data_IF_430271138408
#
_entry.id   IF_430271138408
#
_cell.length_a   1.000
_cell.length_b   1.000
_cell.length_c   1.000
_cell.angle_alpha   90.00
_cell.angle_beta   90.00
_cell.angle_gamma   90.00
#
_symmetry.space_group_name_H-M   'P 1'
#
loop_
_entity.id
_entity.type
_entity.pdbx_description
1 polymer ?
#
# COMPACT_ATOMS: atom_id res chain seq x y z
N UNK A 1 43.07 16.69 33.04
CA UNK A 1 42.64 15.31 32.49
C UNK A 1 43.58 14.35 32.08
N UNK A 2 43.41 13.23 32.73
CA UNK A 2 44.67 11.85 32.44
C UNK A 2 44.01 11.25 31.22
N UNK A 3 44.97 10.50 30.97
CA UNK A 3 44.87 9.84 29.48
C UNK A 3 43.93 8.62 29.43
N UNK A 4 43.74 7.91 30.93
CA UNK A 4 42.95 7.12 31.35
C UNK A 4 41.42 7.86 30.99
N UNK A 5 40.90 8.78 31.77
CA UNK A 5 40.15 9.52 31.29
C UNK A 5 39.84 9.70 30.04
N UNK A 6 40.74 9.69 28.80
CA UNK A 6 40.54 10.21 27.65
C UNK A 6 40.06 8.71 26.84
N UNK A 7 40.70 7.92 27.16
CA UNK A 7 40.15 6.34 26.52
C UNK A 7 38.75 6.49 26.97
N UNK A 8 38.48 6.33 27.86
CA UNK A 8 37.22 5.87 28.67
C UNK A 8 36.46 6.92 27.80
N UNK A 9 36.48 8.37 27.62
CA UNK A 9 35.23 8.95 27.30
C UNK A 9 35.11 8.76 25.50
N UNK A 10 36.28 8.41 25.00
CA UNK A 10 36.20 8.24 23.32
C UNK A 10 35.43 6.92 23.62
N UNK A 11 35.56 5.83 24.40
CA UNK A 11 34.64 4.29 24.30
C UNK A 11 33.33 4.90 24.73
N UNK A 12 32.99 5.67 25.38
CA UNK A 12 31.56 5.91 25.88
C UNK A 12 30.77 6.60 24.43
N UNK A 13 31.35 7.82 23.81
CA UNK A 13 31.05 8.05 22.80
C UNK A 13 30.90 7.34 21.85
N UNK A 14 31.46 6.16 20.97
CA UNK A 14 31.52 5.14 20.49
C UNK A 14 30.29 4.05 21.00
N UNK A 15 30.33 4.45 21.87
CA UNK A 15 29.34 2.78 22.57
C UNK A 15 27.73 4.10 22.73
N UNK A 16 27.87 5.41 22.17
CA UNK A 16 26.51 6.17 22.12
C UNK A 16 26.20 6.15 20.79
N UNK A 17 27.01 6.24 20.03
CA UNK A 17 27.05 6.25 18.76
C UNK A 17 26.47 5.18 17.71
N UNK A 18 26.66 3.58 18.37
CA UNK A 18 26.08 2.61 17.74
C UNK A 18 25.70 2.30 18.80
N UNK A 19 24.64 2.97 19.66
CA UNK A 19 23.40 2.39 20.04
C UNK A 19 22.24 3.30 19.38
N UNK A 20 22.77 4.92 19.17
CA UNK A 20 22.05 5.89 18.02
C UNK A 20 21.46 5.07 16.92
N UNK A 21 22.36 4.52 16.24
CA UNK A 21 22.85 3.73 14.57
C UNK A 21 21.71 2.35 15.00
N UNK A 22 21.93 2.03 15.92
CA UNK A 22 21.07 0.81 16.13
C UNK A 22 19.37 1.09 16.14
N UNK A 23 19.36 2.30 17.21
CA UNK A 23 17.53 2.70 16.95
C UNK A 23 17.33 3.16 15.91
N UNK A 24 18.29 4.22 15.39
CA UNK A 24 17.91 4.28 13.44
C UNK A 24 17.62 3.21 13.04
N UNK A 25 18.57 2.26 12.76
CA UNK A 25 18.49 1.22 11.76
C UNK A 25 16.82 0.05 12.22
N UNK A 26 16.29 0.11 13.18
CA UNK A 26 15.03 -0.27 13.78
C UNK A 26 14.06 0.29 13.45
N UNK A 27 14.12 1.89 13.45
CA UNK A 27 13.15 2.24 13.36
C UNK A 27 12.94 2.11 11.16
N UNK A 28 14.27 2.08 10.91
CA UNK A 28 14.14 2.16 9.72
C UNK A 28 13.28 0.79 9.18
N UNK A 29 14.35 -0.34 9.83
CA UNK A 29 13.35 -1.76 9.43
C UNK A 29 11.71 -1.28 9.55
N UNK A 30 10.88 -1.12 10.49
CA UNK A 30 9.74 -1.06 10.93
C UNK A 30 9.06 0.45 9.50
N UNK A 31 9.74 1.16 9.82
CA UNK A 31 9.52 2.10 8.22
C UNK A 31 9.40 0.97 6.68
N UNK A 32 10.09 0.46 6.57
CA UNK A 32 10.57 -0.51 5.15
C UNK A 32 9.49 -1.68 5.53
N UNK A 33 9.43 -1.89 6.76
CA UNK A 33 8.16 -2.96 6.67
C UNK A 33 6.43 -2.82 6.45
N UNK A 34 6.20 -1.14 7.13
CA UNK A 34 4.57 -0.50 6.77
C UNK A 34 4.69 0.33 5.47
N UNK A 35 6.15 0.80 5.01
CA UNK A 35 6.06 1.29 3.63
C UNK A 35 6.14 -0.14 2.73
N UNK A 36 6.43 -1.15 2.87
CA UNK A 36 5.88 -2.31 2.09
C UNK A 36 4.61 -2.84 2.13
N UNK A 37 4.17 -2.91 3.30
CA UNK A 37 2.33 -2.99 2.97
C UNK A 37 1.68 -1.86 2.25
N UNK A 38 2.10 -0.67 2.22
CA UNK A 38 1.32 0.09 1.64
C UNK A 38 1.83 0.41 0.56
N UNK A 39 3.09 0.18 -0.57
CA UNK A 39 3.45 0.04 -1.73
C UNK A 39 3.31 -1.33 -2.24
N UNK A 40 2.71 -2.28 -1.30
CA UNK A 40 2.48 -3.86 -2.05
C UNK A 40 1.19 -3.25 -3.23
N UNK A 41 1.56 -3.81 -4.21
CA UNK A 41 0.63 -3.98 -5.36
C UNK A 41 -0.66 -4.95 -5.00
N UNK A 42 -1.35 -4.13 -3.62
CA UNK A 42 -2.78 -4.81 -3.64
C UNK A 42 -3.18 -5.79 -4.64
N UNK A 43 -3.11 -6.80 -4.59
CA UNK A 43 -4.11 -7.71 -5.66
C UNK A 43 -5.54 -7.01 -5.65
N UNK A 44 -5.97 -7.61 -7.49
CA UNK A 44 -6.98 -7.16 -7.91
C UNK A 44 -8.47 -7.63 -6.86
N UNK A 45 -7.92 -8.69 -6.25
CA UNK A 45 -8.97 -9.37 -5.21
C UNK A 45 -8.91 -8.60 -3.98
N UNK A 46 -7.58 -8.50 -3.51
CA UNK A 46 -7.58 -7.51 -2.06
C UNK A 46 -8.98 -6.18 -2.19
N UNK A 47 -8.19 -5.60 -3.43
CA UNK A 47 -9.08 -4.09 -3.38
C UNK A 47 -10.24 -4.35 -3.56
N UNK A 48 -10.91 -5.59 -3.93
CA UNK A 48 -12.35 -5.60 -4.17
C UNK A 48 -12.98 -6.34 -2.51
N UNK A 49 -12.41 -7.41 -1.77
CA UNK A 49 -12.67 -7.84 -0.74
C UNK A 49 -13.01 -6.87 0.16
N UNK A 50 -12.22 -5.50 -0.23
CA UNK A 50 -12.18 -4.60 1.17
C UNK A 50 -12.94 -3.82 1.05
N UNK A 51 -13.69 -3.54 -0.64
CA UNK A 51 -14.94 -2.78 -0.75
C UNK A 51 -16.46 -4.06 -0.57
N UNK A 52 -16.12 -4.93 -0.60
CA UNK A 52 -17.20 -6.23 -0.73
C UNK A 52 -18.55 -6.20 0.26
N UNK A 53 -19.73 -6.83 0.19
CA UNK A 53 -20.66 -7.01 1.00
C UNK A 53 -20.05 -7.04 2.48
N UNK A 54 -19.49 -7.56 2.45
CA UNK A 54 -18.67 -8.11 3.94
C UNK A 54 -18.88 -6.86 4.81
N UNK A 55 -17.97 -5.65 4.13
CA UNK A 55 -17.44 -4.56 4.43
C UNK A 55 -18.82 -3.12 4.87
N UNK A 56 -19.68 -3.61 3.95
CA UNK A 56 -20.82 -2.89 4.10
C UNK A 56 -21.29 -3.53 5.14
N UNK A 57 -21.73 -4.56 5.71
CA UNK A 57 -22.52 -5.23 6.99
C UNK A 57 -22.59 -4.60 7.93
N UNK A 58 -21.44 -3.89 7.96
CA UNK A 58 -21.88 -2.44 9.54
C UNK A 58 -22.30 -1.33 9.21
N UNK A 59 -22.66 -1.02 7.65
CA UNK A 59 -23.62 0.02 7.19
C UNK A 59 -24.88 0.12 7.76
N UNK A 60 -25.45 1.08 8.24
CA UNK A 60 -26.87 0.95 8.31
C UNK A 60 -27.88 1.43 7.25
N UNK A 61 -27.14 1.09 6.11
CA UNK A 61 -27.59 1.36 4.67
C UNK A 61 -27.78 -0.20 4.07
N UNK A 62 -26.95 -1.19 4.94
CA UNK A 62 -26.66 -2.69 4.68
C UNK A 62 -27.75 -3.18 3.99
N UNK A 63 -29.17 -3.02 4.29
CA UNK A 63 -30.39 -4.11 3.64
C UNK A 63 -30.95 -3.32 2.73
N UNK A 64 -30.72 -2.07 2.33
CA UNK A 64 -30.94 -1.31 1.44
C UNK A 64 -29.88 -1.57 -0.01
N UNK A 65 -28.90 -1.93 0.36
CA UNK A 65 -27.99 -1.83 -0.40
C UNK A 65 -28.10 -3.38 -1.32
N UNK A 66 -27.79 -4.28 0.04
CA UNK A 66 -29.31 -5.65 -0.43
C UNK A 66 -30.02 -5.79 -1.72
N UNK A 67 -31.07 -4.84 -1.11
CA UNK A 67 -32.14 -4.84 -3.10
C UNK A 67 -31.16 -4.82 -3.94
N UNK A 68 -30.40 -4.15 -4.19
CA UNK A 68 -29.89 -4.23 -5.41
C UNK A 68 -28.57 -5.37 -5.25
N UNK A 69 -28.59 -5.58 -5.08
CA UNK A 69 -27.38 -6.99 -5.28
C UNK A 69 -27.34 -7.27 -6.98
N UNK A 70 -28.44 -7.23 -7.66
CA UNK A 70 -28.30 -7.56 -8.98
C UNK A 70 -26.98 -6.24 -9.90
N UNK A 71 -27.04 -5.47 -9.61
CA UNK A 71 -26.09 -4.30 -9.51
C UNK A 71 -24.68 -4.00 -8.73
N UNK A 72 -25.02 -4.85 -7.24
CA UNK A 72 -23.95 -4.92 -7.22
C UNK A 72 -22.99 -6.36 -6.95
N UNK A 73 -22.50 -6.84 -7.81
CA UNK A 73 -22.26 -8.10 -7.80
C UNK A 73 -20.87 -8.81 -6.21
N UNK A 74 -21.51 -9.61 -6.03
CA UNK A 74 -20.76 -10.42 -4.97
C UNK A 74 -19.51 -11.06 -5.40
N UNK A 75 -19.17 -11.20 -6.27
CA UNK A 75 -18.03 -11.69 -6.77
C UNK A 75 -16.99 -11.15 -7.47
N UNK A 76 -16.00 -11.00 -8.04
CA UNK A 76 -15.00 -10.38 -9.25
C UNK A 76 -15.68 -11.11 -10.46
N UNK A 77 -16.06 -10.54 -11.54
CA UNK A 77 -16.04 -11.22 -12.26
C UNK A 77 -15.06 -12.13 -12.96
N UNK A 78 -15.14 -13.11 -13.61
CA UNK A 78 -13.86 -13.47 -14.66
C UNK A 78 -13.72 -13.07 -15.81
N UNK A 79 -14.99 -12.96 -16.14
CA UNK A 79 -15.47 -12.12 -17.82
C UNK A 79 -15.05 -10.83 -17.50
N UNK A 80 -14.51 -9.64 -18.53
CA UNK A 80 -14.54 -8.35 -19.10
C UNK A 80 -15.87 -8.16 -19.01
N UNK A 81 -16.61 -7.09 -18.69
CA UNK A 81 -17.58 -6.74 -18.88
C UNK A 81 -17.86 -6.56 -20.19
N UNK A 82 -19.63 -6.68 -20.28
CA UNK A 82 -19.77 -7.11 -22.07
C UNK A 82 -19.67 -5.62 -22.74
N UNK A 83 -19.24 -5.83 -24.04
CA UNK A 83 -18.91 -4.66 -24.69
C UNK A 83 -20.10 -4.26 -24.97
N UNK A 84 -20.86 -2.97 -24.61
CA UNK A 84 -22.05 -2.50 -25.03
C UNK A 84 -21.78 -1.25 -26.21
N UNK A 85 -20.78 -1.79 -26.94
CA UNK A 85 -20.75 -1.04 -28.20
C UNK A 85 -20.58 0.46 -28.23
N UNK A 86 -19.72 0.85 -26.89
CA UNK A 86 -19.18 2.13 -26.30
C UNK A 86 -17.75 2.05 -26.42
N UNK A 87 -17.14 2.28 -27.62
CA UNK A 87 -16.20 1.94 -28.12
C UNK A 87 -15.49 3.67 -26.85
N UNK A 88 -14.30 3.30 -26.02
CA UNK A 88 -13.64 4.38 -25.48
C UNK A 88 -12.52 4.66 -26.74
N UNK A 89 -11.79 5.51 -27.43
CA UNK A 89 -10.69 5.94 -28.54
C UNK A 89 -10.34 7.25 -27.64
N UNK A 90 -8.99 7.15 -27.53
CA UNK A 90 -7.86 7.63 -26.90
C UNK A 90 -7.37 8.34 -27.69
N UNK A 91 -7.38 9.69 -27.97
CA UNK A 91 -6.84 10.76 -29.00
C UNK A 91 -4.91 10.50 -28.15
N UNK A 92 -4.62 9.99 -28.82
CA UNK A 92 -2.60 10.04 -28.61
C UNK A 92 -2.21 11.37 -29.60
N UNK A 93 -1.79 12.12 -29.27
CA UNK A 93 -1.11 13.67 -29.44
C UNK A 93 0.04 12.73 -30.17
N UNK A 94 0.35 13.48 -31.53
CA UNK A 94 1.48 12.74 -32.05
C UNK A 94 2.99 13.44 -31.33
N UNK A 95 3.76 12.79 -31.40
CA UNK A 95 4.92 12.79 -30.04
C UNK A 95 4.65 12.74 -28.55
N UNK A 96 3.37 12.23 -28.10
CA UNK A 96 3.42 11.59 -27.16
C UNK A 96 4.08 10.06 -27.17
N UNK A 97 4.27 9.46 -26.05
CA UNK A 97 4.87 8.08 -25.55
C UNK A 97 3.58 7.25 -24.46
N UNK A 98 3.25 6.19 -25.03
CA UNK A 98 1.89 5.58 -24.37
C UNK A 98 3.23 4.49 -23.57
N UNK A 99 2.44 4.80 -22.36
CA UNK A 99 3.59 4.33 -21.50
C UNK A 99 2.29 2.69 -20.93
N UNK A 100 2.73 1.71 -21.37
CA UNK A 100 1.98 0.68 -20.82
C UNK A 100 2.82 0.21 -19.92
N UNK A 101 2.74 -0.29 -18.77
CA UNK A 101 2.86 -1.14 -17.78
C UNK A 101 2.55 -2.13 -18.04
N UNK A 102 3.81 -3.24 -18.11
CA UNK A 102 3.60 -4.81 -18.06
C UNK A 102 3.72 -5.54 -16.42
#
# INVERSE_FOLDING_TARGET
MDASCRSRAKRLCILSDVERVNCEAEELKQLVTEGVDALSAKSKKERFDEQSWVSLKSSPLYEVLRAYRDVLQDDIPPELPQDKGVQHEIDLVPGTNYCVTR
#
